data_IF_456019201458
#
_entry.id   IF_456019201458
#
_cell.length_a   1.000
_cell.length_b   1.000
_cell.length_c   1.000
_cell.angle_alpha   90.00
_cell.angle_beta   90.00
_cell.angle_gamma   90.00
#
_symmetry.space_group_name_H-M   'P 1'
#
loop_
_entity.id
_entity.type
_entity.pdbx_description
1 polymer ?
#
# COMPACT_ATOMS: atom_id res chain seq x y z
N UNK A 1 -26.36 7.09 -13.16
CA UNK A 1 -25.26 6.60 -13.26
C UNK A 1 -24.87 6.25 -14.75
N UNK A 2 -24.34 7.34 -15.93
CA UNK A 2 -24.22 7.02 -16.99
C UNK A 2 -22.70 6.55 -17.29
N UNK A 3 -22.89 5.98 -18.69
CA UNK A 3 -20.92 5.01 -18.80
C UNK A 3 -20.52 6.37 -19.98
N UNK A 4 -21.47 7.62 -20.26
CA UNK A 4 -20.95 8.40 -20.53
C UNK A 4 -19.74 9.52 -19.30
N UNK A 5 -20.45 9.12 -18.47
CA UNK A 5 -19.88 9.81 -16.95
C UNK A 5 -18.62 9.31 -16.40
N UNK A 6 -18.38 7.91 -16.95
CA UNK A 6 -17.61 7.05 -17.14
C UNK A 6 -16.29 7.70 -17.62
N UNK A 7 -15.69 8.63 -17.50
CA UNK A 7 -14.48 9.15 -18.51
C UNK A 7 -12.88 8.46 -18.94
N UNK A 8 -12.79 7.16 -18.54
CA UNK A 8 -12.54 6.37 -19.16
C UNK A 8 -13.09 5.20 -20.39
N UNK A 9 -14.38 5.51 -20.40
CA UNK A 9 -15.30 4.91 -21.41
C UNK A 9 -15.02 3.27 -20.88
N UNK A 10 -14.94 2.47 -22.06
CA UNK A 10 -15.50 1.10 -22.14
C UNK A 10 -13.88 0.27 -22.24
N UNK A 11 -13.63 -0.35 -21.35
CA UNK A 11 -12.71 -0.97 -21.51
C UNK A 11 -12.82 -2.64 -21.69
N UNK A 12 -11.94 -3.11 -22.45
CA UNK A 12 -12.37 -4.53 -22.88
C UNK A 12 -11.30 -5.19 -22.18
N UNK A 13 -11.81 -5.97 -21.62
CA UNK A 13 -10.86 -7.44 -20.51
C UNK A 13 -10.32 -7.99 -21.19
N UNK A 14 -8.75 -8.75 -21.06
CA UNK A 14 -8.15 -9.80 -21.00
C UNK A 14 -8.64 -10.99 -20.06
N UNK A 15 -9.49 -11.78 -20.40
CA UNK A 15 -10.07 -12.84 -19.52
C UNK A 15 -8.76 -13.81 -19.04
N UNK A 16 -8.69 -14.18 -17.95
CA UNK A 16 -8.22 -15.18 -17.53
C UNK A 16 -9.02 -16.75 -17.64
N UNK A 17 -8.09 -18.16 -17.37
CA UNK A 17 -8.81 -18.72 -16.76
C UNK A 17 -9.24 -18.97 -15.72
N UNK A 18 -10.25 -19.87 -14.83
CA UNK A 18 -10.75 -19.62 -13.83
C UNK A 18 -9.68 -21.27 -12.68
N UNK A 19 -8.65 -21.54 -13.83
CA UNK A 19 -8.31 -22.74 -13.31
C UNK A 19 -6.73 -22.13 -12.68
N UNK A 20 -6.09 -20.66 -13.06
CA UNK A 20 -4.74 -20.70 -13.27
C UNK A 20 -4.69 -19.64 -11.77
N UNK A 21 -4.60 -20.27 -10.89
CA UNK A 21 -4.64 -19.65 -9.56
C UNK A 21 -3.89 -18.86 -9.15
N UNK A 22 -2.21 -19.35 -9.69
CA UNK A 22 -1.19 -18.56 -9.65
C UNK A 22 -1.26 -16.91 -10.09
N UNK A 23 -1.65 -17.08 -11.28
CA UNK A 23 -1.89 -15.99 -12.38
C UNK A 23 -3.04 -15.23 -11.53
N UNK A 24 -4.09 -15.72 -11.55
CA UNK A 24 -5.29 -14.80 -10.54
C UNK A 24 -4.93 -14.11 -9.45
N UNK A 25 -3.86 -14.60 -8.23
CA UNK A 25 -3.19 -14.36 -7.04
C UNK A 25 -2.24 -13.32 -8.12
N UNK A 26 -1.39 -13.20 -8.79
CA UNK A 26 -0.75 -12.54 -8.86
C UNK A 26 -1.35 -10.99 -10.00
N UNK A 27 -1.75 -11.64 -10.39
CA UNK A 27 -2.74 -10.24 -11.82
C UNK A 27 -3.48 -9.42 -10.01
N UNK A 28 -4.19 -10.14 -9.35
CA UNK A 28 -5.26 -9.41 -8.17
C UNK A 28 -4.04 -8.46 -7.22
N UNK A 29 -3.12 -9.14 -6.86
CA UNK A 29 -2.39 -7.78 -5.88
C UNK A 29 -1.92 -7.07 -6.44
N UNK A 30 -1.32 -7.16 -7.98
CA UNK A 30 -0.58 -6.07 -8.95
C UNK A 30 -1.89 -5.25 -9.23
N UNK A 31 -2.52 -5.66 -9.92
CA UNK A 31 -4.01 -4.71 -10.57
C UNK A 31 -4.83 -4.66 -9.45
N UNK A 32 -5.09 -5.27 -8.91
CA UNK A 32 -6.27 -4.80 -7.66
C UNK A 32 -7.58 -5.28 -8.45
N UNK A 33 -7.83 -6.40 -9.52
CA UNK A 33 -8.44 -6.65 -10.23
C UNK A 33 -7.92 -7.69 -10.98
N UNK A 34 -9.27 -8.83 -11.52
CA UNK A 34 -8.28 -9.60 -12.46
C UNK A 34 -9.94 -9.86 -12.96
N UNK A 35 -10.28 -9.99 -14.85
CA UNK A 35 -11.04 -10.56 -15.49
C UNK A 35 -10.72 -12.03 -15.90
N UNK A 36 -12.15 -12.82 -15.78
CA UNK A 36 -12.07 -14.50 -15.52
C UNK A 36 -13.24 -14.87 -16.40
N UNK A 37 -13.08 -15.82 -17.60
CA UNK A 37 -14.50 -16.08 -18.26
C UNK A 37 -14.90 -17.78 -18.11
N UNK A 38 -15.74 -17.95 -18.89
CA UNK A 38 -16.26 -19.96 -18.36
C UNK A 38 -16.31 -20.06 -16.53
N UNK A 39 -16.60 -19.26 -16.08
CA UNK A 39 -17.02 -19.12 -14.42
C UNK A 39 -18.63 -19.29 -14.48
N UNK A 40 -19.36 -20.54 -13.91
CA UNK A 40 -20.91 -20.49 -13.16
C UNK A 40 -20.53 -20.68 -12.09
N UNK A 41 -21.65 -20.88 -11.29
CA UNK A 41 -21.72 -20.41 -9.47
C UNK A 41 -20.48 -21.46 -9.07
N UNK A 42 -20.42 -22.74 -9.52
CA UNK A 42 -19.85 -23.66 -9.28
C UNK A 42 -18.11 -23.49 -8.94
N UNK A 43 -17.93 -22.98 -10.12
CA UNK A 43 -16.91 -22.35 -10.51
C UNK A 43 -16.25 -21.00 -9.22
N UNK A 44 -17.59 -19.84 -9.29
CA UNK A 44 -16.90 -19.16 -8.58
C UNK A 44 -16.61 -19.27 -6.70
N UNK A 45 -17.66 -20.23 -6.73
CA UNK A 45 -17.74 -20.13 -5.13
C UNK A 45 -16.15 -21.42 -4.98
N UNK A 46 -15.35 -22.50 -5.84
CA UNK A 46 -14.34 -22.84 -5.79
C UNK A 46 -13.42 -22.16 -5.64
N UNK A 47 -13.12 -21.03 -6.44
CA UNK A 47 -12.55 -19.79 -6.63
C UNK A 47 -12.16 -19.33 -4.99
N UNK A 48 -13.38 -18.97 -4.36
CA UNK A 48 -13.87 -18.41 -2.89
C UNK A 48 -13.03 -19.00 -2.44
N UNK A 49 -13.50 -20.49 -1.81
CA UNK A 49 -12.78 -21.39 -1.10
C UNK A 49 -10.97 -21.58 -1.06
N UNK A 50 -10.49 -21.58 -2.42
CA UNK A 50 -9.13 -21.72 -3.02
C UNK A 50 -8.31 -20.48 -2.61
N UNK A 51 -9.01 -19.26 -2.81
CA UNK A 51 -8.60 -17.45 -2.58
C UNK A 51 -8.62 -17.47 -1.22
N UNK A 52 -10.18 -17.66 -0.20
CA UNK A 52 -10.27 -17.38 0.68
C UNK A 52 -11.00 -17.77 1.75
N UNK A 53 -11.33 -17.15 2.73
CA UNK A 53 -12.67 -17.69 3.53
C UNK A 53 -13.48 -17.09 3.15
N UNK A 54 -15.11 -17.55 2.60
CA UNK A 54 -16.08 -17.00 2.10
C UNK A 54 -16.93 -16.55 3.41
N UNK A 55 -17.57 -14.89 2.96
CA UNK A 55 -17.48 -14.26 4.05
C UNK A 55 -19.45 -14.64 3.74
N UNK A 56 -20.31 -14.65 4.85
CA UNK A 56 -21.60 -15.32 4.87
C UNK A 56 -22.96 -14.30 4.38
N UNK A 57 -23.31 -14.17 3.08
CA UNK A 57 -24.55 -13.24 3.03
C UNK A 57 -25.25 -13.26 3.87
N UNK A 58 -26.17 -11.98 4.32
CA UNK A 58 -27.07 -11.25 4.92
C UNK A 58 -27.93 -12.58 5.36
N UNK A 59 -28.39 -12.46 3.95
CA UNK A 59 -30.09 -13.08 3.58
C UNK A 59 -30.24 -14.40 3.42
N UNK A 60 -28.64 -15.15 3.79
CA UNK A 60 -28.79 -16.80 3.46
C UNK A 60 -29.03 -17.39 4.93
N UNK A 61 -29.92 -18.54 4.50
CA UNK A 61 -29.80 -19.14 5.40
C UNK A 61 -29.13 -20.48 5.65
N UNK A 62 -29.68 -20.72 7.04
CA UNK A 62 -27.95 -21.56 7.95
C UNK A 62 -27.94 -22.80 6.20
N UNK A 63 -26.31 -23.56 6.45
CA UNK A 63 -26.25 -24.40 5.18
C UNK A 63 -26.00 -23.93 3.91
N UNK A 64 -26.33 -22.62 3.42
CA UNK A 64 -25.92 -22.01 2.22
C UNK A 64 -24.74 -21.89 1.81
N UNK A 65 -24.38 -21.47 0.34
CA UNK A 65 -22.77 -21.40 -0.24
C UNK A 65 -21.94 -20.21 -0.26
N UNK A 66 -22.75 -19.23 0.50
CA UNK A 66 -22.24 -17.93 0.31
C UNK A 66 -22.24 -17.06 -0.92
N UNK A 67 -22.98 -17.69 -1.85
CA UNK A 67 -23.67 -16.61 -2.86
C UNK A 67 -24.54 -15.77 -2.98
N UNK A 68 -24.20 -14.19 -2.93
CA UNK A 68 -25.67 -13.57 -3.11
C UNK A 68 -25.90 -13.49 -5.16
N UNK A 69 -27.67 -13.54 -4.71
CA UNK A 69 -28.37 -13.95 -6.34
C UNK A 69 -28.67 -12.29 -6.67
N UNK A 70 -27.50 -11.29 -7.05
CA UNK A 70 -28.03 -10.10 -7.32
C UNK A 70 -28.60 -9.89 -8.43
N UNK A 71 -30.32 -9.78 -8.47
CA UNK A 71 -30.88 -9.50 -9.57
C UNK A 71 -32.61 -8.43 -8.89
N UNK A 72 -33.17 -7.92 -9.83
CA UNK A 72 -34.39 -7.00 -9.62
C UNK A 72 -35.41 -8.01 -8.56
N UNK A 73 -35.34 -7.49 -7.74
CA UNK A 73 -36.00 -8.04 -6.94
C UNK A 73 -37.13 -7.93 -5.64
N UNK A 74 -37.96 -6.72 -6.14
CA UNK A 74 -38.84 -5.84 -5.32
C UNK A 74 -38.87 -6.18 -3.65
N UNK A 75 -38.70 -7.53 -3.07
CA UNK A 75 -39.01 -7.77 -1.98
C UNK A 75 -37.73 -7.73 -1.39
N UNK A 76 -36.74 -7.54 -1.80
CA UNK A 76 -35.05 -7.64 -0.86
C UNK A 76 -34.97 -6.59 -0.54
N UNK A 77 -34.45 -6.17 0.83
CA UNK A 77 -33.92 -4.63 1.11
C UNK A 77 -32.02 -4.94 0.25
N UNK A 78 -31.89 -3.31 -0.19
CA UNK A 78 -30.56 -3.25 -0.77
C UNK A 78 -30.99 -3.10 -2.11
N UNK A 79 -30.46 -1.92 -2.77
CA UNK A 79 -30.16 -1.24 -4.30
C UNK A 79 -29.78 -2.16 -5.18
N UNK A 80 -29.17 -3.28 -4.79
CA UNK A 80 -28.69 -3.94 -5.75
C UNK A 80 -29.79 -5.01 -6.14
N UNK A 81 -30.96 -4.93 -5.82
CA UNK A 81 -32.15 -5.88 -6.03
C UNK A 81 -33.16 -5.17 -7.14
N UNK A 82 -32.85 -3.69 -7.27
CA UNK A 82 -33.71 -2.72 -8.35
C UNK A 82 -33.04 -2.52 -9.50
N UNK A 83 -33.51 -2.71 -10.57
CA UNK A 83 -33.39 -2.04 -11.67
C UNK A 83 -32.75 -0.93 -12.28
N UNK A 84 -32.64 -0.04 -11.00
CA UNK A 84 -31.93 1.39 -10.98
C UNK A 84 -30.96 1.73 -11.21
N UNK A 85 -29.81 2.61 -11.31
CA UNK A 85 -28.82 2.52 -11.48
C UNK A 85 -27.80 2.12 -9.70
N UNK A 86 -26.98 1.18 -9.44
CA UNK A 86 -26.19 1.17 -8.38
C UNK A 86 -25.04 2.56 -8.52
N UNK A 87 -24.75 2.95 -7.78
CA UNK A 87 -23.82 4.22 -7.39
C UNK A 87 -22.66 3.49 -6.94
N UNK A 88 -21.51 4.11 -7.28
CA UNK A 88 -19.94 3.66 -6.66
C UNK A 88 -19.98 3.43 -4.73
N UNK A 89 -19.80 1.92 -4.45
CA UNK A 89 -19.21 2.02 -3.21
C UNK A 89 -18.79 0.44 -3.22
N UNK A 90 -18.17 0.21 -1.72
CA UNK A 90 -17.29 -0.84 -0.88
C UNK A 90 -18.18 -1.53 -0.74
N UNK A 91 -18.64 -3.05 -0.32
CA UNK A 91 -18.77 -4.01 -0.10
C UNK A 91 -18.38 -3.81 1.30
N UNK A 92 -19.52 -3.87 2.17
CA UNK A 92 -19.07 -4.20 3.70
C UNK A 92 -18.56 -2.92 4.56
N UNK A 93 -18.74 -1.92 4.16
CA UNK A 93 -17.81 -0.28 4.45
C UNK A 93 -17.97 -0.10 6.02
N UNK A 94 -19.27 -0.45 6.52
CA UNK A 94 -19.37 -0.19 8.15
C UNK A 94 -18.40 -1.66 8.82
N UNK A 95 -17.83 -2.25 8.21
CA UNK A 95 -16.85 -3.87 9.06
C UNK A 95 -15.55 -2.82 9.38
N UNK A 96 -15.01 -3.20 10.74
CA UNK A 96 -13.86 -2.82 10.70
C UNK A 96 -12.95 -3.37 9.68
N UNK A 97 -12.95 -4.93 9.45
CA UNK A 97 -12.73 -5.40 7.91
C UNK A 97 -13.13 -6.10 7.31
N UNK A 98 -13.85 -5.79 6.48
CA UNK A 98 -14.60 -6.27 4.88
C UNK A 98 -13.53 -6.90 4.29
N UNK A 99 -14.75 -8.10 3.89
CA UNK A 99 -14.17 -8.87 2.76
C UNK A 99 -13.38 -8.15 1.60
N UNK A 100 -11.90 -8.48 1.83
CA UNK A 100 -11.35 -7.78 0.63
C UNK A 100 -11.37 -8.74 -0.78
N UNK A 101 -11.57 -10.23 -0.97
CA UNK A 101 -11.60 -10.07 -2.59
C UNK A 101 -13.29 -9.77 -2.63
N UNK A 102 -13.98 -9.44 -3.55
CA UNK A 102 -15.13 -9.56 -4.12
C UNK A 102 -15.38 -9.70 -5.48
N UNK A 103 -15.75 -11.18 -5.53
CA UNK A 103 -15.76 -11.98 -7.12
C UNK A 103 -17.12 -12.10 -7.44
N UNK A 104 -17.05 -11.98 -9.10
CA UNK A 104 -18.73 -12.09 -8.99
C UNK A 104 -18.46 -12.77 -10.25
N UNK A 105 -19.84 -13.48 -10.72
CA UNK A 105 -20.38 -13.82 -12.75
C UNK A 105 -21.47 -13.64 -13.15
N UNK A 106 -21.07 -13.05 -14.29
CA UNK A 106 -22.43 -12.55 -14.66
C UNK A 106 -23.05 -14.07 -15.17
N UNK A 107 -24.36 -14.09 -14.77
CA UNK A 107 -25.33 -15.63 -14.93
C UNK A 107 -26.56 -14.98 -16.29
N UNK A 108 -27.08 -13.91 -16.13
CA UNK A 108 -28.26 -13.35 -16.95
C UNK A 108 -27.70 -11.57 -17.63
N UNK A 109 -27.65 -11.75 -18.85
CA UNK A 109 -27.18 -10.35 -19.20
C UNK A 109 -28.49 -9.31 -19.30
N UNK A 110 -28.49 -8.27 -19.15
CA UNK A 110 -29.97 -7.35 -19.41
C UNK A 110 -30.32 -7.00 -20.67
N UNK A 111 -31.51 -6.97 -21.50
CA UNK A 111 -31.40 -6.49 -22.83
C UNK A 111 -31.06 -4.84 -23.04
N UNK A 112 -30.99 -3.90 -22.04
CA UNK A 112 -30.01 -2.29 -22.22
C UNK A 112 -29.17 -2.28 -20.83
N UNK A 113 -28.63 -1.43 -20.92
CA UNK A 113 -28.03 -1.23 -19.54
C UNK A 113 -27.38 -2.32 -18.85
N UNK A 114 -26.99 -1.93 -17.92
CA UNK A 114 -26.42 -3.19 -16.70
C UNK A 114 -25.26 -3.33 -16.93
N UNK A 115 -24.31 -2.69 -17.50
CA UNK A 115 -22.91 -2.76 -17.54
C UNK A 115 -22.37 -2.54 -15.84
N UNK A 116 -20.99 -2.69 -15.69
CA UNK A 116 -20.53 -2.79 -14.53
C UNK A 116 -19.37 -1.36 -14.71
N UNK A 117 -19.70 -0.78 -13.31
CA UNK A 117 -18.59 0.26 -13.47
C UNK A 117 -17.42 0.62 -12.10
N UNK A 118 -16.14 0.37 -12.70
CA UNK A 118 -15.13 0.45 -11.72
C UNK A 118 -14.25 1.63 -11.51
N UNK A 119 -14.22 1.20 -10.14
CA UNK A 119 -13.24 2.70 -10.14
C UNK A 119 -12.09 2.08 -9.74
N UNK A 120 -10.05 2.16 -9.91
CA UNK A 120 -9.43 1.79 -8.89
C UNK A 120 -8.94 3.34 -8.16
N UNK A 121 -9.02 3.43 -7.31
CA UNK A 121 -9.44 4.27 -6.14
C UNK A 121 -7.73 4.84 -5.73
N UNK A 122 -6.61 3.88 -6.77
CA UNK A 122 -5.24 4.60 -6.30
C UNK A 122 -5.13 5.79 -7.26
N UNK A 123 -5.40 5.58 -7.96
CA UNK A 123 -5.04 7.15 -9.38
C UNK A 123 -5.80 8.01 -8.78
N UNK A 124 -7.00 8.26 -8.25
CA UNK A 124 -8.03 8.96 -7.23
C UNK A 124 -7.32 10.04 -6.14
N UNK A 125 -7.00 8.59 -5.49
CA UNK A 125 -5.90 9.31 -4.06
C UNK A 125 -4.99 9.86 -4.50
N UNK A 126 -4.23 9.62 -5.06
CA UNK A 126 -2.81 10.07 -5.53
C UNK A 126 -2.94 11.91 -6.23
N UNK A 127 -4.35 11.23 -6.93
CA UNK A 127 -4.30 12.81 -7.88
C UNK A 127 -4.94 13.78 -6.91
N UNK A 128 -5.96 13.37 -5.57
CA UNK A 128 -6.20 14.10 -4.56
C UNK A 128 -5.33 14.58 -3.79
N UNK A 129 -4.61 13.51 -3.30
CA UNK A 129 -3.33 14.13 -2.71
C UNK A 129 -2.48 15.12 -2.89
N UNK A 130 -2.44 15.06 -4.50
CA UNK A 130 -1.25 15.86 -4.98
C UNK A 130 -1.85 17.32 -5.06
N UNK A 131 -3.34 17.38 -5.26
CA UNK A 131 -3.88 18.50 -5.86
C UNK A 131 -5.13 19.08 -5.12
N UNK A 132 -5.54 18.62 -4.19
CA UNK A 132 -6.75 18.59 -2.94
C UNK A 132 -6.37 18.18 -1.68
N UNK A 133 -5.48 18.73 -1.30
CA UNK A 133 -4.98 18.53 -0.13
C UNK A 133 -5.45 18.51 1.15
N UNK A 134 -6.56 19.71 0.92
CA UNK A 134 -7.96 20.12 1.90
C UNK A 134 -8.97 18.36 1.87
N UNK A 135 -9.36 18.24 0.58
CA UNK A 135 -10.19 17.57 0.92
C UNK A 135 -9.29 15.80 0.85
N UNK A 136 -7.91 15.97 0.77
CA UNK A 136 -6.94 14.76 1.41
C UNK A 136 -7.16 14.60 2.75
N UNK A 137 -7.12 15.82 3.51
CA UNK A 137 -6.93 15.46 5.09
C UNK A 137 -8.35 15.34 5.46
N UNK A 138 -9.43 15.86 4.84
CA UNK A 138 -10.77 15.21 5.13
C UNK A 138 -11.22 13.72 4.93
N UNK A 139 -11.00 13.21 3.81
CA UNK A 139 -11.06 11.50 3.28
C UNK A 139 -10.25 10.84 4.03
N UNK A 140 -9.14 11.17 4.97
CA UNK A 140 -8.27 10.41 5.69
C UNK A 140 -8.31 10.64 7.26
N UNK A 141 -9.34 11.78 7.63
CA UNK A 141 -9.92 11.50 9.09
C UNK A 141 -10.88 11.42 9.56
N UNK A 142 -11.27 9.84 10.34
CA UNK A 142 -12.36 9.00 11.14
C UNK A 142 -13.54 10.27 11.32
N UNK A 143 -12.90 11.75 12.01
CA UNK A 143 -14.05 12.39 12.48
C UNK A 143 -14.66 13.18 11.50
N UNK A 144 -14.47 13.12 10.05
CA UNK A 144 -15.45 13.53 8.96
C UNK A 144 -16.92 12.39 8.10
N UNK A 145 -16.33 11.20 8.85
CA UNK A 145 -16.99 10.53 8.49
C UNK A 145 -17.03 9.35 9.18
N UNK A 146 -18.64 8.84 9.02
CA UNK A 146 -19.27 7.24 9.32
C UNK A 146 -19.60 6.65 8.70
N UNK A 147 -19.58 5.28 8.81
CA UNK A 147 -20.45 3.96 7.52
C UNK A 147 -21.37 2.80 8.88
N UNK A 148 -22.50 2.75 7.88
CA UNK A 148 -23.45 2.10 8.97
C UNK A 148 -22.85 0.88 8.53
N UNK A 149 -22.93 0.33 10.17
CA UNK A 149 -22.97 -1.67 10.33
C UNK A 149 -23.79 -2.27 10.21
N UNK A 150 -23.68 -3.49 10.46
CA UNK A 150 -25.02 -4.56 10.22
C UNK A 150 -25.97 -4.34 11.17
N UNK A 151 -25.72 -4.02 12.21
CA UNK A 151 -27.05 -3.77 13.52
C UNK A 151 -27.51 -2.32 12.90
N UNK A 152 -27.00 -1.83 12.38
CA UNK A 152 -27.51 -0.22 11.88
C UNK A 152 -26.48 1.07 12.42
N UNK A 153 -25.96 0.30 12.98
CA UNK A 153 -25.13 1.99 13.70
C UNK A 153 -23.75 2.52 13.02
N UNK A 154 -23.91 3.62 12.94
CA UNK A 154 -22.90 4.09 12.26
C UNK A 154 -21.62 4.29 13.10
N UNK A 155 -20.49 3.69 12.18
CA UNK A 155 -19.11 3.81 12.86
C UNK A 155 -18.07 4.83 12.57
N UNK A 156 -17.55 5.59 13.37
CA UNK A 156 -16.92 6.37 12.68
C UNK A 156 -14.97 6.20 11.78
N UNK A 157 -14.81 6.16 10.91
CA UNK A 157 -14.28 6.00 10.24
C UNK A 157 -13.70 6.48 8.67
N UNK A 158 -12.57 7.16 8.14
CA UNK A 158 -12.04 7.94 6.88
C UNK A 158 -12.72 6.89 6.39
N UNK A 159 -12.81 8.17 5.13
CA UNK A 159 -13.26 7.58 3.54
C UNK A 159 -11.95 6.49 3.22
N UNK A 160 -10.45 6.83 3.37
CA UNK A 160 -9.37 6.22 3.18
C UNK A 160 -8.31 5.97 4.20
N UNK A 161 -8.28 4.88 4.89
CA UNK A 161 -7.59 4.95 5.82
C UNK A 161 -6.07 4.31 5.82
N UNK A 162 -5.50 4.95 5.92
CA UNK A 162 -3.88 5.35 5.72
C UNK A 162 -3.26 4.03 6.15
N UNK A 163 -3.32 3.82 7.13
CA UNK A 163 -3.15 2.94 8.12
C UNK A 163 -3.19 1.03 7.38
N UNK A 164 -4.52 0.82 7.20
CA UNK A 164 -5.28 -0.15 7.03
C UNK A 164 -4.85 -0.15 5.58
N UNK A 165 -4.60 0.99 4.58
CA UNK A 165 -5.06 1.16 3.17
C UNK A 165 -6.57 0.37 2.58
N UNK A 166 -7.36 0.79 3.33
CA UNK A 166 -8.83 0.32 3.14
C UNK A 166 -9.63 1.63 2.40
N UNK A 167 -10.06 1.61 1.17
CA UNK A 167 -10.96 2.55 1.09
C UNK A 167 -12.69 2.22 1.34
N UNK A 168 -13.19 3.25 1.89
CA UNK A 168 -14.59 3.12 2.26
C UNK A 168 -15.61 4.27 1.67
N UNK A 169 -16.61 3.35 0.24
CA UNK A 169 -17.07 4.57 -0.34
C UNK A 169 -19.23 4.35 -0.32
N UNK A 170 -19.66 5.52 -0.13
CA UNK A 170 -20.95 4.93 -0.19
C UNK A 170 -21.76 6.25 -0.81
N UNK A 171 -22.66 5.92 -1.98
CA UNK A 171 -23.81 7.27 -2.26
C UNK A 171 -25.14 6.75 -2.09
N UNK A 172 -25.01 6.37 -0.47
CA UNK A 172 -26.96 6.26 -0.07
C UNK A 172 -26.45 6.40 1.14
N UNK A 173 -27.78 6.31 2.37
CA UNK A 173 -27.99 6.11 3.41
C UNK A 173 -26.72 5.22 4.47
N UNK A 174 -25.87 4.43 3.74
CA UNK A 174 -25.12 3.95 4.38
C UNK A 174 -24.12 4.50 4.82
N UNK A 175 -23.61 6.05 4.82
CA UNK A 175 -22.54 6.98 5.31
C UNK A 175 -23.27 8.65 5.78
N UNK A 176 -22.46 8.74 6.88
CA UNK A 176 -22.74 10.41 7.07
C UNK A 176 -21.65 10.72 7.27
N UNK A 177 -21.75 12.06 7.03
CA UNK A 177 -20.66 12.77 6.72
C UNK A 177 -21.05 14.17 7.37
N UNK A 178 -19.66 14.90 7.92
CA UNK A 178 -19.55 15.99 8.61
C UNK A 178 -20.02 17.00 7.53
N UNK A 179 -20.33 18.72 7.97
CA UNK A 179 -20.65 19.65 6.83
C UNK A 179 -19.35 19.79 5.75
N UNK A 180 -18.47 19.87 6.68
CA UNK A 180 -17.05 19.89 5.70
C UNK A 180 -17.04 19.25 4.47
N UNK A 181 -17.13 17.96 4.75
CA UNK A 181 -16.67 17.01 3.63
C UNK A 181 -18.03 16.71 2.83
N UNK A 182 -19.65 17.35 3.42
CA UNK A 182 -20.40 17.29 2.73
C UNK A 182 -20.44 18.33 1.44
N UNK A 183 -19.56 20.09 1.90
CA UNK A 183 -19.09 20.70 0.47
C UNK A 183 -18.17 20.64 0.13
N UNK A 184 -17.17 19.21 0.12
CA UNK A 184 -16.56 19.04 -1.04
C UNK A 184 -17.23 17.46 -1.68
N UNK A 185 -17.90 16.88 -1.08
CA UNK A 185 -18.23 15.53 -1.42
C UNK A 185 -18.98 15.55 -2.95
N UNK A 186 -19.16 16.69 -3.62
CA UNK A 186 -19.64 17.01 -5.31
C UNK A 186 -18.06 16.83 -5.74
N UNK A 187 -16.76 17.63 -5.31
CA UNK A 187 -15.66 17.21 -5.50
C UNK A 187 -14.90 15.83 -6.00
N UNK A 188 -15.13 15.18 -4.38
CA UNK A 188 -14.57 13.64 -4.60
C UNK A 188 -15.47 12.99 -5.46
N UNK A 189 -16.86 12.97 -5.76
CA UNK A 189 -17.39 12.37 -6.64
C UNK A 189 -16.90 12.47 -8.40
N UNK A 190 -16.54 13.94 -8.57
CA UNK A 190 -16.37 13.98 -9.97
C UNK A 190 -14.72 13.67 -10.53
N UNK A 191 -14.04 13.35 -9.25
CA UNK A 191 -12.65 13.17 -8.82
C UNK A 191 -13.05 11.36 -9.38
N UNK A 192 -14.07 10.77 -8.30
CA UNK A 192 -14.31 9.59 -8.88
C UNK A 192 -14.64 9.08 -10.42
N UNK A 193 -15.58 9.75 -10.34
CA UNK A 193 -16.27 9.40 -11.96
C UNK A 193 -15.22 9.68 -13.21
N UNK A 194 -14.14 10.68 -13.00
CA UNK A 194 -12.33 10.94 -13.83
C UNK A 194 -11.84 9.77 -13.86
N UNK A 195 -11.72 8.85 -13.08
CA UNK A 195 -10.85 8.04 -12.83
C UNK A 195 -11.88 6.06 -12.82
N UNK A 196 -13.69 6.53 -13.54
CA UNK A 196 -14.10 5.29 -13.57
C UNK A 196 -14.06 4.78 -15.16
N UNK A 197 -13.59 3.59 -15.34
CA UNK A 197 -14.09 2.82 -16.58
C UNK A 197 -15.45 1.73 -16.07
N UNK A 198 -16.22 1.26 -17.33
CA UNK A 198 -17.25 0.70 -17.64
C UNK A 198 -17.04 -0.33 -18.50
N UNK A 199 -17.47 -1.78 -18.17
CA UNK A 199 -17.20 -2.96 -18.54
C UNK A 199 -18.00 -3.52 -18.99
N UNK A 200 -18.97 -4.08 -20.36
CA UNK A 200 -19.63 -5.05 -20.52
C UNK A 200 -19.67 -6.67 -20.33
N UNK A 201 -20.35 -7.15 -19.50
CA UNK A 201 -19.67 -8.89 -19.09
C UNK A 201 -20.84 -9.40 -20.35
N UNK A 202 -20.65 -10.75 -20.45
CA UNK A 202 -21.25 -11.34 -21.30
C UNK A 202 -21.27 -12.70 -20.13
N UNK A 203 -22.48 -13.73 -20.24
CA UNK A 203 -23.03 -14.95 -19.00
C UNK A 203 -21.46 -15.48 -19.42
N UNK A 204 -21.29 -15.98 -18.07
CA UNK A 204 -20.01 -16.54 -17.58
C UNK A 204 -18.66 -15.61 -17.55
N UNK A 205 -18.93 -14.73 -17.98
CA UNK A 205 -17.77 -13.66 -17.53
C UNK A 205 -17.74 -13.27 -16.04
N UNK A 206 -16.75 -13.19 -15.60
CA UNK A 206 -16.48 -12.26 -14.06
C UNK A 206 -15.24 -11.56 -14.11
N UNK A 207 -15.58 -10.69 -12.88
CA UNK A 207 -14.17 -9.83 -12.25
C UNK A 207 -13.92 -10.43 -10.57
N UNK A 208 -12.80 -10.48 -10.33
CA UNK A 208 -12.50 -10.50 -8.87
C UNK A 208 -11.92 -9.06 -8.93
N UNK A 209 -12.37 -8.07 -7.89
CA UNK A 209 -11.62 -6.88 -7.43
C UNK A 209 -11.29 -6.93 -5.87
N UNK A 210 -10.60 -6.33 -5.56
CA UNK A 210 -9.80 -5.90 -4.36
C UNK A 210 -10.79 -4.82 -3.67
N UNK A 211 -12.10 -5.22 -3.00
CA UNK A 211 -12.71 -4.06 -2.39
C UNK A 211 -12.06 -3.40 -1.46
N UNK A 212 -11.04 -3.30 -0.88
CA UNK A 212 -10.46 -2.27 -0.42
C UNK A 212 -10.20 -1.11 -1.41
N UNK A 213 -9.45 -1.42 -2.42
CA UNK A 213 -9.40 -0.82 -3.60
C UNK A 213 -9.98 -0.21 -4.30
N UNK A 214 -10.87 -1.00 -5.02
CA UNK A 214 -11.70 -0.87 -5.69
C UNK A 214 -13.32 -0.14 -5.41
N UNK A 215 -13.54 0.41 -6.26
CA UNK A 215 -15.22 1.39 -5.94
C UNK A 215 -15.80 0.09 -7.48
N UNK A 216 -17.22 -0.38 -6.87
CA UNK A 216 -17.97 -0.71 -8.04
C UNK A 216 -19.29 -0.37 -8.20
N UNK A 217 -20.00 -0.24 -9.26
CA UNK A 217 -21.48 0.46 -9.34
C UNK A 217 -21.92 -0.07 -10.93
N UNK A 218 -22.83 0.04 -10.80
CA UNK A 218 -23.67 -0.15 -12.13
C UNK A 218 -24.75 0.48 -12.73
N UNK A 219 -24.67 0.55 -14.16
CA UNK A 219 -25.75 1.25 -14.88
C UNK A 219 -27.23 1.13 -14.61
N UNK A 220 -28.36 1.87 -14.87
CA UNK A 220 -30.03 1.22 -14.81
C UNK A 220 -29.92 0.09 -16.24
N UNK A 221 -31.05 -0.52 -15.71
CA UNK A 221 -30.66 -1.73 -16.51
C UNK A 221 -32.41 -2.08 -17.22
N UNK A 222 -32.74 -2.84 -18.25
CA UNK A 222 -33.82 -3.42 -18.78
C UNK A 222 -34.08 -4.87 -19.08
N UNK A 223 -35.40 -5.41 -18.78
CA UNK A 223 -35.24 -6.50 -18.81
C UNK A 223 -34.82 -7.52 -17.91
N UNK A 224 -34.06 -9.10 -17.84
CA UNK A 224 -33.49 -9.66 -16.66
C UNK A 224 -32.47 -9.28 -16.58
N UNK A 225 -31.73 -9.17 -15.63
CA UNK A 225 -30.37 -9.61 -15.11
C UNK A 225 -30.06 -10.41 -13.92
N UNK A 226 -29.03 -11.19 -14.01
CA UNK A 226 -28.45 -11.58 -12.74
C UNK A 226 -27.28 -12.43 -12.77
N UNK A 227 -26.57 -11.23 -11.71
CA UNK A 227 -24.88 -11.55 -10.93
C UNK A 227 -25.07 -12.18 -9.91
N UNK A 228 -24.08 -13.41 -9.71
CA UNK A 228 -23.61 -14.22 -8.65
C UNK A 228 -22.68 -13.11 -7.67
N UNK A 229 -22.36 -12.78 -6.69
CA UNK A 229 -21.17 -12.21 -5.92
C UNK A 229 -20.66 -13.20 -4.81
N UNK A 230 -19.91 -13.69 -4.46
CA UNK A 230 -19.29 -14.16 -3.10
C UNK A 230 -18.19 -12.94 -3.10
N UNK A 231 -18.42 -12.62 -1.36
CA UNK A 231 -17.39 -11.96 -0.96
C UNK A 231 -16.26 -13.16 0.09
N UNK A 232 -15.05 -12.98 -0.07
CA UNK A 232 -13.61 -13.68 1.33
C UNK A 232 -13.11 -12.45 1.85
N UNK A 233 -12.35 -13.37 2.79
CA UNK A 233 -11.10 -12.76 3.00
C UNK A 233 -10.29 -13.70 2.63
N UNK A 234 -8.90 -13.10 2.30
CA UNK A 234 -7.80 -14.21 1.12
C UNK A 234 -7.48 -15.45 2.51
N UNK A 235 -6.41 -15.83 2.23
CA UNK A 235 -6.82 -17.03 3.02
C UNK A 235 -4.78 -16.06 3.21
N UNK A 236 -4.30 -16.68 4.72
CA UNK A 236 -2.92 -16.03 5.11
C UNK A 236 -2.12 -16.87 4.09
N UNK A 237 -1.09 -16.76 3.93
CA UNK A 237 -0.22 -17.36 3.76
C UNK A 237 0.66 -18.24 4.37
N UNK A 238 1.15 -19.31 3.96
CA UNK A 238 2.44 -19.65 4.92
C UNK A 238 3.17 -18.82 4.63
N UNK A 239 3.68 -17.72 5.69
CA UNK A 239 3.82 -16.96 5.73
C UNK A 239 5.91 -16.67 5.00
N UNK A 240 6.17 -16.64 4.03
CA UNK A 240 7.20 -16.02 3.91
C UNK A 240 7.80 -14.72 4.85
N UNK A 241 9.03 -15.16 5.56
CA UNK A 241 9.63 -13.85 6.36
C UNK A 241 9.83 -12.63 5.95
N UNK A 242 9.47 -11.44 5.93
CA UNK A 242 10.29 -10.13 5.21
C UNK A 242 11.25 -9.17 6.25
N UNK A 243 12.48 -9.04 5.79
CA UNK A 243 12.95 -8.53 6.66
C UNK A 243 13.44 -6.95 6.18
N UNK A 244 13.02 -5.95 6.11
CA UNK A 244 13.55 -4.93 5.72
C UNK A 244 14.56 -3.88 6.31
N UNK A 245 15.31 -3.64 6.04
CA UNK A 245 17.04 -3.02 6.14
C UNK A 245 17.05 -1.69 6.22
N UNK A 246 16.69 -0.50 6.83
CA UNK A 246 17.46 0.56 6.85
C UNK A 246 19.18 -0.10 6.50
N UNK A 247 19.40 1.68 6.04
CA UNK A 247 20.72 1.53 5.38
C UNK A 247 21.73 2.72 6.22
N UNK A 248 21.81 3.64 6.86
CA UNK A 248 22.78 4.44 7.41
C UNK A 248 22.66 3.69 8.74
N UNK A 249 23.65 3.50 9.15
CA UNK A 249 23.97 3.15 10.97
C UNK A 249 23.08 1.96 11.46
N UNK A 250 22.65 1.07 9.96
CA UNK A 250 22.14 -0.09 10.44
C UNK A 250 23.05 -1.03 9.27
N UNK A 251 22.94 -0.81 8.02
CA UNK A 251 24.13 -1.64 6.64
C UNK A 251 25.09 -1.26 7.03
N UNK A 252 25.34 0.37 6.96
CA UNK A 252 26.85 1.20 6.79
C UNK A 252 26.73 2.46 7.17
N UNK A 253 27.74 3.01 7.70
CA UNK A 253 28.57 4.29 8.10
C UNK A 253 28.79 5.03 7.19
N UNK A 254 27.90 5.96 6.73
CA UNK A 254 28.16 7.15 5.39
C UNK A 254 27.81 8.70 5.54
N UNK A 255 28.04 8.98 6.98
CA UNK A 255 27.23 9.77 7.44
C UNK A 255 27.79 11.11 6.56
N UNK A 256 29.47 11.41 6.58
CA UNK A 256 30.23 12.09 6.04
C UNK A 256 30.21 12.35 4.45
N UNK A 257 29.98 11.37 4.51
CA UNK A 257 29.40 11.01 2.59
C UNK A 257 28.75 11.41 2.29
N UNK A 258 27.17 11.44 2.65
CA UNK A 258 25.82 12.31 2.75
C UNK A 258 25.59 13.48 3.08
N UNK A 259 26.26 14.04 4.05
CA UNK A 259 26.48 15.24 4.29
C UNK A 259 26.76 16.14 3.37
N UNK A 260 28.21 15.73 3.12
CA UNK A 260 28.83 16.62 1.72
C UNK A 260 27.79 16.45 0.47
N UNK A 261 27.88 15.21 -0.20
CA UNK A 261 27.12 14.85 -1.26
C UNK A 261 25.39 16.06 -1.57
N UNK A 262 25.07 15.78 0.00
CA UNK A 262 23.55 16.22 -0.28
C UNK A 262 23.57 17.94 0.10
N UNK A 263 24.48 18.35 0.83
CA UNK A 263 24.87 19.90 0.69
C UNK A 263 24.89 20.54 -0.46
N UNK A 264 26.18 20.02 -1.06
CA UNK A 264 27.25 20.58 -2.45
C UNK A 264 25.63 20.63 -3.20
N UNK A 265 24.72 19.49 -3.65
CA UNK A 265 23.69 19.27 -4.60
C UNK A 265 23.02 20.34 -4.28
N UNK A 266 22.31 20.08 -3.24
CA UNK A 266 21.46 21.82 -2.65
C UNK A 266 21.56 22.68 -2.85
N UNK A 267 23.17 23.13 -2.26
CA UNK A 267 23.37 24.58 -2.77
C UNK A 267 23.29 24.83 -4.25
N UNK A 268 24.01 24.05 -5.26
CA UNK A 268 24.01 24.20 -6.85
C UNK A 268 23.01 24.34 -7.55
N UNK A 269 21.89 23.18 -6.61
CA UNK A 269 20.59 23.59 -7.66
C UNK A 269 19.86 24.61 -7.21
N UNK A 270 20.19 25.60 -6.18
CA UNK A 270 19.34 26.84 -5.08
C UNK A 270 20.20 27.85 -6.01
N UNK A 271 21.47 27.97 -5.93
CA UNK A 271 22.50 29.05 -6.02
C UNK A 271 22.41 30.02 -4.80
N UNK A 272 22.12 29.11 -3.83
CA UNK A 272 22.38 29.57 -2.08
C UNK A 272 23.58 28.69 -1.47
N UNK A 273 24.08 29.50 -1.00
CA UNK A 273 25.45 28.75 0.06
C UNK A 273 24.41 27.94 1.40
N UNK A 274 24.11 26.67 1.29
CA UNK A 274 23.43 26.28 1.97
C UNK A 274 24.02 24.83 2.31
N UNK A 275 24.29 24.66 4.05
CA UNK A 275 25.52 23.98 4.44
C UNK A 275 24.57 23.19 5.94
N UNK A 276 25.21 22.41 6.43
CA UNK A 276 24.90 21.92 8.10
C UNK A 276 25.08 23.42 8.79
N UNK A 277 26.26 24.27 8.69
CA UNK A 277 26.14 24.86 9.79
C UNK A 277 25.40 26.22 10.22
N UNK A 278 24.39 26.13 8.59
CA UNK A 278 23.39 27.48 8.42
C UNK A 278 21.81 26.81 8.08
N UNK A 279 21.40 25.64 8.74
CA UNK A 279 20.76 24.62 8.77
C UNK A 279 20.25 24.05 9.53
N UNK A 280 19.10 24.70 10.68
CA UNK A 280 18.91 23.97 11.89
C UNK A 280 17.66 23.06 11.75
N UNK A 281 17.90 21.79 11.10
CA UNK A 281 16.99 21.12 10.85
C UNK A 281 17.48 19.75 10.83
N UNK A 282 16.88 18.44 11.69
CA UNK A 282 17.28 17.24 12.00
C UNK A 282 17.22 16.23 10.44
N UNK A 283 18.59 15.86 10.35
CA UNK A 283 19.09 15.08 9.39
C UNK A 283 18.50 13.49 9.32
N UNK A 284 18.66 13.15 10.93
CA UNK A 284 18.32 12.05 10.90
C UNK A 284 17.15 11.07 11.02
N UNK A 285 16.85 10.25 10.25
CA UNK A 285 15.85 8.69 10.51
C UNK A 285 14.81 9.78 9.26
N UNK A 286 14.58 10.72 8.73
CA UNK A 286 14.14 11.12 8.06
C UNK A 286 13.96 10.84 6.61
N UNK A 287 13.32 11.04 5.65
CA UNK A 287 13.04 10.99 4.27
C UNK A 287 13.81 12.32 3.42
N UNK A 288 14.77 11.59 2.60
CA UNK A 288 15.47 12.53 1.78
C UNK A 288 14.10 13.45 0.83
N UNK A 289 13.20 13.24 0.58
CA UNK A 289 12.12 14.13 0.06
C UNK A 289 11.80 14.87 1.69
N UNK A 290 11.28 14.56 2.82
CA UNK A 290 11.32 15.08 3.46
C UNK A 290 11.84 16.27 4.15
N UNK A 291 13.11 15.95 3.97
CA UNK A 291 14.63 16.40 4.42
C UNK A 291 14.68 18.07 3.47
N UNK A 292 14.44 17.48 2.19
CA UNK A 292 14.88 18.26 1.00
C UNK A 292 13.53 19.45 1.03
N UNK A 293 12.35 18.95 1.63
CA UNK A 293 11.35 20.06 1.61
C UNK A 293 11.49 21.25 2.72
N UNK A 294 11.60 20.61 3.48
CA UNK A 294 12.41 21.07 4.74
C UNK A 294 13.25 22.11 4.86
N UNK A 295 14.20 21.60 4.38
CA UNK A 295 15.74 22.77 4.25
C UNK A 295 15.04 23.61 2.83
N UNK A 296 14.54 23.36 1.88
CA UNK A 296 14.20 24.50 0.96
C UNK A 296 12.93 25.56 1.53
N UNK A 297 11.97 25.07 2.41
CA UNK A 297 11.29 25.91 3.02
C UNK A 297 12.00 26.73 4.20
N UNK A 298 12.91 26.24 4.92
CA UNK A 298 13.42 26.79 6.04
C UNK A 298 14.64 28.15 5.17
N UNK A 299 15.05 27.31 4.10
CA UNK A 299 15.99 28.69 3.39
C UNK A 299 15.24 29.58 2.37
N UNK A 300 13.59 29.58 3.22
CA UNK A 300 12.78 30.77 1.89
C UNK A 300 12.24 30.58 0.99
N UNK A 301 12.10 29.27 0.55
CA UNK A 301 11.90 28.50 -0.61
C UNK A 301 10.20 28.89 -0.91
N UNK A 302 9.50 29.63 -1.81
CA UNK A 302 7.93 29.09 -1.81
C UNK A 302 7.80 27.47 -2.31
N UNK A 303 6.16 27.02 -1.95
CA UNK A 303 6.04 25.67 -2.49
C UNK A 303 6.35 25.56 -4.54
N UNK A 304 5.67 26.75 -5.28
CA UNK A 304 6.19 26.72 -6.41
C UNK A 304 7.46 26.98 -7.05
N UNK A 305 8.24 27.08 -6.22
CA UNK A 305 9.65 26.50 -6.22
C UNK A 305 10.24 25.25 -6.22
N UNK A 306 9.77 24.98 -4.98
CA UNK A 306 10.31 23.42 -4.64
C UNK A 306 10.29 22.62 -4.89
N UNK A 307 8.93 21.98 -6.12
CA UNK A 307 8.94 21.37 -6.53
C UNK A 307 9.75 20.92 -7.72
N UNK A 308 9.94 21.99 -8.63
CA UNK A 308 10.81 21.86 -9.73
C UNK A 308 12.62 21.31 -8.87
N UNK A 309 12.94 21.90 -7.60
CA UNK A 309 13.75 21.86 -7.02
C UNK A 309 14.09 20.67 -6.54
N UNK A 310 13.20 20.16 -6.22
CA UNK A 310 13.23 18.50 -5.50
C UNK A 310 13.32 17.67 -6.88
N UNK A 311 12.50 17.82 -7.90
CA UNK A 311 12.77 17.15 -9.51
C UNK A 311 14.27 17.59 -9.50
N UNK A 312 15.00 18.66 -9.66
CA UNK A 312 16.75 18.50 -9.96
C UNK A 312 17.46 17.93 -8.98
N UNK A 313 16.93 17.95 -7.91
CA UNK A 313 17.90 17.30 -6.97
C UNK A 313 17.74 15.92 -6.77
N UNK A 314 16.64 15.31 -7.21
CA UNK A 314 16.82 13.81 -7.13
C UNK A 314 17.67 13.22 -8.14
N UNK A 315 17.53 13.91 -9.56
CA UNK A 315 18.04 13.84 -10.90
C UNK A 315 19.99 13.53 -10.56
N UNK A 316 20.25 14.82 -9.95
CA UNK A 316 21.51 15.34 -9.66
C UNK A 316 22.52 14.49 -8.23
N UNK A 317 21.52 14.50 -7.44
CA UNK A 317 22.12 13.84 -5.94
C UNK A 317 23.27 13.24 -6.00
N UNK A 318 22.60 11.69 -7.01
CA UNK A 318 23.47 10.65 -7.34
C UNK A 318 24.86 10.63 -8.04
N UNK A 319 25.11 12.15 -8.72
CA UNK A 319 26.31 11.88 -9.07
C UNK A 319 27.20 12.86 -8.18
N UNK A 320 26.82 13.52 -7.27
CA UNK A 320 27.14 14.10 -5.84
C UNK A 320 28.04 13.40 -5.30
N UNK A 321 27.44 12.21 -4.66
CA UNK A 321 27.99 11.16 -4.06
C UNK A 321 28.64 10.32 -4.44
N UNK A 322 28.85 10.19 -6.25
CA UNK A 322 29.74 9.19 -6.51
C UNK A 322 30.79 10.82 -6.29
N UNK A 323 30.98 11.72 -6.72
CA UNK A 323 31.93 12.19 -6.73
C UNK A 323 32.40 12.66 -5.19
N UNK A 324 31.67 12.78 -4.25
CA UNK A 324 32.00 13.07 -2.59
C UNK A 324 33.14 11.47 -2.40
N UNK A 325 32.59 10.30 -3.34
CA UNK A 325 33.66 9.04 -2.65
C UNK A 325 34.72 9.15 -3.47
N UNK A 326 35.13 9.67 -4.28
CA UNK A 326 35.79 10.27 -5.22
C UNK A 326 36.66 11.45 -4.92
N UNK A 327 35.90 12.46 -3.60
CA UNK A 327 37.47 13.11 -3.12
C UNK A 327 37.74 12.46 -1.41
N UNK A 328 37.61 10.87 -1.36
CA UNK A 328 38.18 10.18 -0.15
C UNK A 328 37.46 10.02 0.76
N UNK A 329 36.00 10.25 0.94
CA UNK A 329 34.87 9.94 1.92
C UNK A 329 34.36 8.79 1.30
N UNK A 330 33.85 8.01 2.44
CA UNK A 330 33.76 6.63 2.79
C UNK A 330 32.45 5.85 3.37
N UNK A 331 31.86 4.81 2.67
CA UNK A 331 30.85 4.06 3.06
C UNK A 331 31.19 2.71 4.21
N UNK A 332 31.29 2.66 4.99
CA UNK A 332 31.83 1.51 5.74
C UNK A 332 30.83 0.50 6.35
N UNK A 333 30.81 -0.60 5.76
CA UNK A 333 30.00 -2.06 6.53
C UNK A 333 29.81 -1.87 8.20
N UNK A 334 28.59 -1.94 8.38
CA UNK A 334 28.52 -2.02 9.87
C UNK A 334 29.21 -3.11 10.55
N UNK A 335 29.72 -3.38 11.86
CA UNK A 335 29.69 -4.48 12.24
C UNK A 335 29.78 -6.24 12.29
N UNK A 336 29.64 -6.37 11.31
CA UNK A 336 28.99 -8.32 11.18
C UNK A 336 27.94 -8.13 10.29
N UNK A 337 27.83 -6.90 9.72
CA UNK A 337 26.14 -7.37 8.77
C UNK A 337 26.11 -8.22 7.65
N UNK A 338 27.15 -8.60 7.47
CA UNK A 338 27.77 -9.75 6.44
C UNK A 338 27.58 -10.70 6.97
N UNK A 339 27.87 -11.10 8.11
CA UNK A 339 27.66 -12.83 8.42
C UNK A 339 25.88 -12.75 8.46
N UNK A 340 25.33 -11.49 8.86
CA UNK A 340 23.57 -12.07 9.16
C UNK A 340 22.79 -11.63 7.65
N UNK A 341 23.65 -10.98 7.22
CA UNK A 341 22.99 -11.20 5.64
C UNK A 341 23.60 -12.27 5.03
N UNK A 342 24.55 -13.09 5.30
CA UNK A 342 24.39 -14.39 4.43
C UNK A 342 24.26 -15.21 5.46
N UNK A 343 23.58 -15.14 6.33
CA UNK A 343 23.00 -16.08 7.39
C UNK A 343 21.04 -16.17 7.37
N UNK A 344 20.42 -15.02 6.68
CA UNK A 344 19.27 -14.84 7.03
C UNK A 344 18.52 -15.93 5.52
N UNK A 345 19.31 -15.72 4.71
CA UNK A 345 18.76 -16.81 3.03
C UNK A 345 18.99 -17.92 3.42
N UNK A 346 19.55 -18.45 4.54
CA UNK A 346 19.93 -19.94 4.50
C UNK A 346 19.02 -20.61 5.82
N UNK A 347 18.26 -19.70 6.35
CA UNK A 347 17.04 -20.04 6.98
C UNK A 347 16.02 -21.06 6.60
N UNK A 348 16.02 -20.51 5.20
CA UNK A 348 14.79 -21.63 3.85
C UNK A 348 14.71 -22.78 4.13
N UNK A 349 16.30 -23.54 3.81
CA UNK A 349 16.19 -24.92 4.31
C UNK A 349 16.15 -25.85 5.72
N UNK A 350 15.88 -24.51 6.81
CA UNK A 350 15.81 -25.12 8.00
C UNK A 350 14.05 -25.18 8.77
N UNK A 351 13.56 -24.11 7.99
CA UNK A 351 12.33 -23.37 8.30
C UNK A 351 11.45 -24.04 7.52
N UNK A 352 11.51 -24.04 6.40
CA UNK A 352 10.33 -24.55 5.18
C UNK A 352 9.90 -23.20 4.51
N UNK A 353 10.37 -21.78 5.31
CA UNK A 353 9.91 -20.76 4.78
C UNK A 353 10.81 -19.56 4.21
N UNK A 354 10.73 -19.12 3.28
CA UNK A 354 11.42 -18.37 2.02
C UNK A 354 11.59 -16.82 3.25
N UNK A 355 13.25 -16.54 3.63
CA UNK A 355 13.56 -15.20 3.65
C UNK A 355 12.82 -14.31 2.70
N UNK A 356 12.44 -12.99 2.26
CA UNK A 356 12.78 -12.15 1.33
C UNK A 356 13.33 -11.15 2.07
N UNK A 357 14.22 -10.53 1.75
CA UNK A 357 15.24 -9.30 2.40
C UNK A 357 15.21 -7.96 1.58
N UNK A 358 14.66 -6.60 1.68
CA UNK A 358 14.57 -5.58 1.26
C UNK A 358 14.92 -4.54 2.21
N UNK A 359 14.71 -3.43 1.21
CA UNK A 359 15.03 -2.07 2.02
C UNK A 359 14.26 -1.44 2.28
N UNK A 360 14.37 -0.72 3.50
CA UNK A 360 13.05 0.38 3.65
C UNK A 360 14.22 1.45 4.23
N UNK A 361 14.34 2.27 3.70
CA UNK A 361 15.61 3.46 3.81
C UNK A 361 14.66 4.83 3.54
N UNK A 362 15.07 6.20 4.70
CA UNK A 362 14.86 7.66 4.19
C UNK A 362 15.57 7.59 2.97
N UNK A 363 16.57 7.31 2.56
CA UNK A 363 17.69 7.57 1.32
C UNK A 363 16.77 7.46 -0.22
N UNK A 364 17.23 7.83 -1.05
CA UNK A 364 17.25 7.74 -2.64
C UNK A 364 17.41 6.37 -2.98
N UNK A 365 16.53 5.62 -3.99
CA UNK A 365 17.39 4.52 -4.44
C UNK A 365 18.90 3.97 -4.85
N UNK A 366 19.04 5.43 -5.77
CA UNK A 366 20.24 5.40 -6.54
C UNK A 366 21.25 5.55 -5.41
N UNK A 367 21.30 6.35 -4.28
CA UNK A 367 22.22 6.97 -2.98
C UNK A 367 22.26 5.51 -1.94
N UNK A 368 20.89 5.09 -1.59
CA UNK A 368 21.09 3.67 -0.83
C UNK A 368 22.23 2.70 -1.32
N UNK A 369 21.68 2.32 -2.87
CA UNK A 369 22.62 1.47 -3.41
C UNK A 369 24.50 1.38 -3.43
N UNK A 370 24.26 2.59 -4.08
CA UNK A 370 25.66 3.41 -3.94
C UNK A 370 26.59 2.91 -2.91
N UNK A 371 25.81 3.83 -1.52
CA UNK A 371 25.99 3.19 -0.18
C UNK A 371 26.93 1.89 -0.17
N UNK A 372 25.65 1.03 -0.47
CA UNK A 372 25.73 -0.39 0.34
C UNK A 372 27.46 -0.58 -0.70
N UNK A 373 27.20 -0.72 -1.66
CA UNK A 373 27.96 -1.10 -2.54
C UNK A 373 29.52 -0.50 -2.37
N UNK A 374 29.59 1.03 -1.89
CA UNK A 374 31.00 1.70 -1.59
C UNK A 374 31.12 0.62 -0.34
N UNK A 375 30.32 0.13 0.43
CA UNK A 375 30.51 -0.29 2.02
C UNK A 375 31.16 -2.00 1.92
N UNK A 376 31.28 -2.45 0.40
CA UNK A 376 31.88 -3.81 -0.36
C UNK A 376 30.55 -5.03 0.49
N UNK A 377 29.03 -4.47 0.28
CA UNK A 377 28.07 -4.94 1.11
C UNK A 377 27.48 -5.44 -0.76
N UNK A 378 27.09 -6.83 -1.00
CA UNK A 378 26.27 -7.18 -2.23
C UNK A 378 24.95 -6.15 -2.07
N UNK A 379 24.30 -5.97 -3.50
CA UNK A 379 23.28 -5.42 -3.44
C UNK A 379 22.33 -6.24 -4.44
N UNK A 380 22.63 -7.62 -5.08
CA UNK A 380 22.01 -8.53 -5.06
C UNK A 380 21.07 -9.19 -4.20
N UNK A 381 21.72 -9.27 -2.86
CA UNK A 381 20.84 -9.63 -1.84
C UNK A 381 19.49 -8.97 -1.18
N UNK A 382 19.26 -8.06 -1.91
CA UNK A 382 18.27 -7.32 -1.74
C UNK A 382 16.97 -7.17 -2.57
N UNK A 383 15.82 -7.60 -2.36
CA UNK A 383 14.85 -7.61 -3.62
C UNK A 383 14.21 -6.38 -3.51
N UNK A 384 14.80 -5.89 -4.33
CA UNK A 384 14.21 -4.56 -4.87
C UNK A 384 12.77 -4.42 -4.83
N UNK A 385 12.25 -5.14 -5.70
CA UNK A 385 10.64 -4.96 -5.82
C UNK A 385 10.02 -4.78 -4.56
N UNK A 386 10.37 -4.94 -3.48
CA UNK A 386 9.45 -5.36 -2.43
C UNK A 386 10.28 -4.10 -1.45
N UNK A 387 11.17 -3.31 -2.07
CA UNK A 387 11.91 -2.21 -0.98
C UNK A 387 11.22 -0.89 -1.24
N UNK A 388 11.33 0.02 -0.13
CA UNK A 388 10.83 1.40 -0.38
C UNK A 388 12.07 2.52 0.26
N UNK A 389 11.93 3.44 -0.95
CA UNK A 389 13.31 4.87 -0.45
C UNK A 389 12.22 6.08 -0.39
N UNK A 390 13.68 6.99 0.51
CA UNK A 390 13.32 8.27 0.46
C UNK A 390 12.76 9.19 -0.45
N UNK A 391 13.04 8.82 -1.85
CA UNK A 391 12.52 9.55 -2.98
C UNK A 391 11.09 9.10 -3.01
N UNK A 392 10.16 8.44 -3.30
CA UNK A 392 9.00 7.85 -2.97
C UNK A 392 7.95 8.47 -2.18
N UNK A 393 8.40 8.89 -1.08
CA UNK A 393 7.45 8.96 -0.29
C UNK A 393 8.06 10.08 1.49
N UNK A 394 7.12 11.05 2.02
CA UNK A 394 7.62 11.90 2.41
C UNK A 394 7.12 11.52 3.75
N UNK A 395 6.33 10.58 4.15
CA UNK A 395 6.35 9.67 5.17
C UNK A 395 6.83 8.23 5.83
N UNK A 396 6.98 8.07 6.74
CA UNK A 396 8.47 7.18 6.79
C UNK A 396 7.32 5.50 6.97
N UNK A 397 6.07 6.06 7.74
CA UNK A 397 4.83 4.99 7.53
C UNK A 397 4.78 4.59 6.57
N UNK A 398 4.26 5.45 5.12
CA UNK A 398 4.14 5.35 4.14
C UNK A 398 4.67 4.43 3.10
N UNK A 399 6.18 4.55 3.54
CA UNK A 399 7.59 3.60 3.18
C UNK A 399 7.16 2.29 3.42
N UNK A 400 6.83 2.18 4.50
CA UNK A 400 6.41 0.33 4.88
C UNK A 400 4.92 0.12 4.27
N UNK A 401 4.21 1.07 3.93
CA UNK A 401 2.66 0.47 3.55
C UNK A 401 3.24 0.12 2.17
N UNK A 402 3.90 1.11 1.47
CA UNK A 402 4.66 1.02 0.29
C UNK A 402 5.07 -0.69 -0.11
N UNK A 403 5.66 -1.15 0.55
CA UNK A 403 6.80 -2.27 0.85
C UNK A 403 5.87 -3.15 1.10
N UNK A 404 4.85 -3.36 1.90
CA UNK A 404 4.11 -4.30 1.97
C UNK A 404 3.22 -4.47 1.00
N UNK A 405 2.59 -3.64 0.35
CA UNK A 405 1.96 -3.41 -0.98
C UNK A 405 2.48 -4.13 -2.50
N UNK A 406 3.59 -3.85 -2.31
CA UNK A 406 5.02 -4.54 -3.18
C UNK A 406 5.22 -5.81 -3.00
N UNK A 407 4.96 -6.27 -1.57
CA UNK A 407 5.35 -7.56 -1.54
C UNK A 407 4.27 -8.64 -1.68
N UNK A 408 2.71 -7.92 -1.47
CA UNK A 408 1.74 -8.68 -1.86
C UNK A 408 1.49 -8.85 -3.11
N UNK A 409 1.68 -7.50 -3.87
CA UNK A 409 1.57 -7.65 -5.77
C UNK A 409 2.86 -8.83 -6.32
N UNK A 410 4.05 -8.70 -5.56
CA UNK A 410 5.04 -9.75 -5.81
C UNK A 410 4.81 -11.22 -5.04
N UNK A 411 4.52 -11.05 -4.57
CA UNK A 411 4.30 -12.73 -4.13
C UNK A 411 2.60 -13.54 -4.16
N UNK A 412 2.20 -12.84 -4.66
CA UNK A 412 0.81 -13.05 -4.47
C UNK A 412 0.01 -13.37 -3.82
N UNK A 413 0.42 -13.06 -2.59
CA UNK A 413 0.13 -13.58 -0.76
C UNK A 413 -0.70 -12.20 -0.02
N UNK A 414 -1.41 -12.78 0.60
CA UNK A 414 -1.59 -11.67 1.75
C UNK A 414 -0.71 -11.64 2.57
N UNK A 415 0.18 -10.28 2.83
CA UNK A 415 1.01 -9.64 4.11
C UNK A 415 0.58 -8.79 4.98
N UNK A 416 0.47 -9.44 6.02
CA UNK A 416 0.42 -8.27 7.11
C UNK A 416 1.12 -7.55 7.49
N UNK A 417 1.38 -6.58 8.06
CA UNK A 417 2.36 -5.59 9.08
C UNK A 417 3.35 -7.03 9.83
N UNK A 418 2.75 -7.54 10.89
CA UNK A 418 2.99 -8.25 11.68
C UNK A 418 4.01 -9.16 11.12
N UNK A 419 3.83 -9.66 10.11
CA UNK A 419 5.04 -10.77 9.16
C UNK A 419 5.98 -9.79 8.16
N UNK A 420 6.32 -8.33 8.85
CA UNK A 420 7.25 -7.86 8.22
C UNK A 420 8.23 -7.34 9.33
N UNK A 421 9.85 -7.66 9.54
CA UNK A 421 10.76 -6.99 10.44
C UNK A 421 11.08 -6.16 9.51
N UNK A 422 11.30 -4.70 9.91
CA UNK A 422 11.94 -3.80 10.11
C UNK A 422 13.08 -3.96 11.04
N UNK A 423 14.19 -3.53 10.41
CA UNK A 423 15.90 -3.50 11.03
C UNK A 423 16.57 -2.38 10.77
N UNK A 424 16.63 -1.67 12.09
CA UNK A 424 17.33 -0.07 12.08
C UNK A 424 17.62 0.34 13.54
N UNK A 425 18.47 1.43 13.38
CA UNK A 425 19.63 2.19 14.57
C UNK A 425 18.95 3.22 14.95
N UNK A 426 17.51 3.93 14.88
CA UNK A 426 17.30 5.19 14.73
C UNK A 426 15.77 4.74 15.95
N UNK A 427 15.60 6.10 17.15
CA UNK A 427 14.34 5.80 17.21
C UNK A 427 13.29 5.84 16.01
N UNK A 428 13.51 6.81 15.18
CA UNK A 428 12.72 6.73 14.03
C UNK A 428 12.09 5.26 13.56
N UNK A 429 13.27 4.35 13.34
CA UNK A 429 12.93 2.97 13.04
C UNK A 429 11.94 2.39 13.78
N UNK A 430 11.72 2.35 15.18
CA UNK A 430 11.42 1.71 16.16
C UNK A 430 9.27 2.39 16.33
N UNK A 431 9.62 3.44 16.13
CA UNK A 431 8.78 4.36 16.14
C UNK A 431 7.61 3.90 14.83
N UNK A 432 8.30 3.86 13.86
CA UNK A 432 7.67 3.44 12.58
C UNK A 432 6.97 1.82 12.17
N UNK A 433 7.75 1.41 13.07
CA UNK A 433 7.40 -0.01 12.47
C UNK A 433 6.06 -0.26 13.96
N UNK A 434 6.05 0.16 14.92
CA UNK A 434 5.06 0.25 15.94
C UNK A 434 3.83 0.80 15.45
N UNK A 435 4.11 1.64 14.97
CA UNK A 435 3.06 2.63 14.22
C UNK A 435 2.03 1.84 12.69
N UNK A 436 3.12 1.02 12.45
CA UNK A 436 2.53 0.05 11.36
C UNK A 436 2.04 -1.34 11.59
N UNK A 437 2.34 -1.56 12.83
CA UNK A 437 2.26 -2.92 13.23
C UNK A 437 3.13 -3.79 13.04
N UNK A 438 4.67 -3.59 11.91
CA UNK A 438 5.70 -4.20 12.28
C UNK A 438 6.99 -4.84 13.43
N UNK A 439 7.15 -5.97 13.08
CA UNK A 439 8.12 -6.15 14.10
C UNK A 439 9.20 -5.70 13.82
N UNK A 440 10.09 -5.16 15.08
CA UNK A 440 11.09 -4.63 14.83
C UNK A 440 12.45 -5.09 15.78
N UNK A 441 13.83 -5.10 14.66
CA UNK A 441 15.13 -5.25 15.14
C UNK A 441 15.92 -3.53 15.54
N UNK A 442 15.70 -3.06 16.50
CA UNK A 442 17.09 -1.85 16.82
C UNK A 442 18.29 -2.67 17.01
N UNK A 443 19.25 -1.44 16.13
CA UNK A 443 20.86 -2.05 16.27
C UNK A 443 21.49 -0.79 16.80
N UNK A 444 22.27 -1.14 17.97
CA UNK A 444 23.04 -0.13 18.25
C UNK A 444 24.63 0.01 17.81
N UNK A 445 24.23 0.17 16.46
CA UNK A 445 25.50 0.29 15.14
C UNK A 445 25.70 2.26 14.72
N UNK A 446 24.14 2.45 15.43
CA UNK A 446 24.43 4.17 14.88
C UNK A 446 25.05 5.25 15.82
N UNK A 447 24.34 6.50 15.73
CA UNK A 447 24.39 7.71 16.50
C UNK A 447 23.89 7.53 17.87
N UNK A 448 22.72 6.64 18.17
CA UNK A 448 21.93 6.60 19.37
C UNK A 448 22.67 5.55 20.71
N UNK A 449 22.46 5.75 21.77
CA UNK A 449 22.96 4.95 22.60
C UNK A 449 22.03 3.94 22.60
N UNK A 450 22.64 2.51 23.60
CA UNK A 450 21.45 1.51 23.39
C UNK A 450 19.88 1.38 24.51
N UNK A 451 20.38 2.46 25.71
CA UNK A 451 19.78 2.64 26.50
C UNK A 451 18.13 4.13 25.85
N UNK A 452 19.01 4.84 25.01
CA UNK A 452 18.06 5.67 24.53
C UNK A 452 16.78 4.53 23.62
N UNK A 453 17.65 3.84 22.39
CA UNK A 453 16.87 2.70 21.63
C UNK A 453 16.08 2.07 22.56
N UNK A 454 16.45 1.56 23.73
CA UNK A 454 15.36 0.66 24.82
C UNK A 454 14.54 1.38 25.49
N UNK A 455 14.26 3.18 25.44
CA UNK A 455 13.56 3.62 25.41
C UNK A 455 12.31 3.74 25.10
N UNK A 456 12.66 3.33 23.42
CA UNK A 456 11.43 3.37 22.59
C UNK A 456 10.64 1.87 22.41
N UNK A 457 11.04 1.06 23.78
CA UNK A 457 10.51 -0.97 23.56
C UNK A 457 10.70 -1.04 22.57
N UNK A 458 11.70 -1.59 21.02
CA UNK A 458 11.60 -2.41 20.25
C UNK A 458 11.39 -4.23 20.89
N UNK A 459 10.99 -4.60 19.72
CA UNK A 459 10.53 -6.09 19.97
C UNK A 459 12.11 -7.10 20.20
N UNK A 460 13.04 -6.28 19.93
CA UNK A 460 14.58 -7.20 20.01
C UNK A 460 15.73 -5.55 19.69
N UNK A 461 16.28 -5.55 21.00
CA UNK A 461 17.56 -4.85 20.53
C UNK A 461 18.65 -5.47 20.75
N UNK A 462 19.41 -5.49 20.25
CA UNK A 462 21.18 -5.75 19.84
C UNK A 462 22.42 -4.42 19.77
N UNK A 463 23.24 -4.75 20.03
CA UNK A 463 24.51 -4.00 19.82
C UNK A 463 25.11 -4.33 18.35
N UNK A 464 24.60 -5.48 17.76
CA UNK A 464 25.79 -6.03 16.35
C UNK A 464 24.16 -7.11 15.75
N UNK A 465 23.84 -7.48 14.63
CA UNK A 465 22.79 -7.77 13.74
C UNK A 465 23.27 -9.03 14.16
N UNK A 466 24.15 -9.68 14.53
CA UNK A 466 24.40 -11.53 14.31
C UNK A 466 23.33 -12.01 15.88
N UNK A 467 23.26 -10.73 16.72
CA UNK A 467 23.06 -11.15 18.47
C UNK A 467 21.37 -11.26 18.22
N UNK A 468 20.73 -11.06 17.12
CA UNK A 468 19.26 -10.86 16.68
C UNK A 468 19.03 -12.03 16.04
N UNK A 469 20.08 -13.09 15.38
CA UNK A 469 19.28 -14.79 15.42
C UNK A 469 18.73 -15.56 15.98
N UNK A 470 18.66 -15.38 17.28
CA UNK A 470 17.17 -16.06 18.30
C UNK A 470 15.83 -15.85 18.07
N UNK A 471 15.93 -14.16 17.82
CA UNK A 471 14.77 -13.55 17.81
C UNK A 471 14.27 -13.47 16.11
N UNK A 472 14.87 -13.99 14.96
CA UNK A 472 14.85 -14.37 13.76
C UNK A 472 14.26 -15.71 14.07
N UNK A 473 15.38 -16.49 14.40
CA UNK A 473 14.43 -18.01 14.53
C UNK A 473 13.09 -18.23 15.26
N UNK A 474 12.89 -17.61 16.21
CA UNK A 474 11.67 -17.43 16.92
C UNK A 474 10.27 -17.35 16.24
N UNK A 475 10.87 -16.00 15.05
CA UNK A 475 9.78 -15.29 14.55
C UNK A 475 9.20 -17.00 13.27
N UNK A 476 10.54 -17.23 12.78
CA UNK A 476 10.57 -18.35 11.91
C UNK A 476 9.45 -19.94 12.09
N UNK A 477 9.45 -19.60 13.81
CA UNK A 477 9.13 -21.30 13.92
C UNK A 477 7.43 -21.13 14.29
N UNK A 478 6.91 -19.96 14.23
CA UNK A 478 5.61 -19.87 14.42
C UNK A 478 4.78 -19.30 12.99
#
# INVERSE_FOLDING_TARGET
MDVKDCLRGFYTPDFHDTLDLDGIRKAFYRDGMVFLQNCDEDKLVALGENLGTIARPRNELAGGRGVSNIRCAPGLEGKGYSNQELFFHTDRSGWDEPPRLLMTTLKVKSETGGESALVDTRQALDYIRQHEPLLYSLITCAKYSSFKADNGTFQPRPIYDEKTDIVRFRFDDGIQMSASLVENFKKLSDIVYKHAFAVSLEPGQCYIVDNHRFLHGRTSFTGSRELLRVLAWPHAAEADMFVLFDVDGTLCRSEDLSIDAYYRCVSDITGKDINNENTDINLHGVTDRSLLRAILSYHGFGEDEIQPLMTKFFELHPSYLRESLGKGFTSIACPQVSEALKWLPQQRDKFGRRVSIGLLTGNSRENALLKISAAGLPTDIFDLEISSFGDAHEHRSALVLDSIRKMQARHGIPVAPSDVTIVGDTPLDIQCAKETGCRVVAVATGNYETEKLESYAPDFLCKRLPEASPFFTQVLSF
#
